data_IF_275741126798
#
_entry.id   IF_275741126798
#
_cell.length_a   1.000
_cell.length_b   1.000
_cell.length_c   1.000
_cell.angle_alpha   90.00
_cell.angle_beta   90.00
_cell.angle_gamma   90.00
#
_symmetry.space_group_name_H-M   'P 1'
#
loop_
_entity.id
_entity.type
_entity.pdbx_description
1 polymer ?
#
# COMPACT_ATOMS: atom_id res chain seq x y z
N UNK A 1 -24.52 5.90 40.96
CA UNK A 1 -23.47 4.92 41.77
C UNK A 1 -22.19 5.56 40.20
N UNK A 2 -21.57 6.79 41.71
CA UNK A 2 -20.52 7.20 40.97
C UNK A 2 -19.40 6.39 40.71
N UNK A 3 -18.44 5.49 40.75
CA UNK A 3 -17.33 5.02 40.86
C UNK A 3 -16.11 6.00 39.80
N UNK A 4 -15.47 6.27 40.85
CA UNK A 4 -14.27 7.19 40.48
C UNK A 4 -13.26 6.55 40.27
N UNK A 5 -12.35 7.38 38.93
CA UNK A 5 -10.94 6.70 38.24
C UNK A 5 -10.38 5.95 38.92
N UNK A 6 -9.88 6.30 40.40
CA UNK A 6 -8.76 6.29 41.33
C UNK A 6 -9.28 4.93 41.66
N UNK A 7 -10.12 4.43 42.09
CA UNK A 7 -10.19 2.79 42.42
C UNK A 7 -10.09 2.03 41.43
N UNK A 8 -10.22 1.72 40.09
CA UNK A 8 -9.33 1.11 39.26
C UNK A 8 -8.02 0.85 38.90
N UNK A 9 -6.97 1.69 39.98
CA UNK A 9 -5.99 1.44 39.65
C UNK A 9 -5.08 0.57 41.25
N UNK A 10 -5.89 0.53 42.05
CA UNK A 10 -5.63 -0.59 42.89
C UNK A 10 -6.01 -1.85 42.88
N UNK A 11 -6.57 -2.56 41.86
CA UNK A 11 -6.76 -3.70 41.55
C UNK A 11 -5.72 -4.68 40.77
N UNK A 12 -4.47 -3.65 40.14
CA UNK A 12 -3.43 -4.26 39.43
C UNK A 12 -2.40 -4.77 40.42
N UNK A 13 -1.93 -4.71 41.20
CA UNK A 13 -1.10 -4.98 42.01
C UNK A 13 -0.70 -6.91 42.60
N UNK A 14 -1.56 -7.86 41.70
CA UNK A 14 -1.05 -9.51 42.23
C UNK A 14 -1.44 -10.01 41.01
N UNK A 15 0.06 -11.20 40.85
CA UNK A 15 0.18 -12.33 40.31
C UNK A 15 0.70 -11.74 38.25
N UNK A 16 2.42 -11.34 38.59
CA UNK A 16 3.11 -11.69 37.77
C UNK A 16 4.06 -13.25 37.99
N UNK A 17 2.64 -14.26 37.57
CA UNK A 17 3.50 -15.46 37.65
C UNK A 17 4.49 -15.72 36.62
N UNK A 18 6.10 -15.73 36.92
CA UNK A 18 6.73 -16.09 36.02
C UNK A 18 6.49 -16.98 35.70
N UNK A 19 6.28 -17.34 34.40
CA UNK A 19 6.72 -18.63 33.02
C UNK A 19 8.16 -18.52 32.80
N UNK A 20 8.79 -19.87 33.06
CA UNK A 20 10.06 -19.82 33.04
C UNK A 20 10.28 -20.39 31.81
N UNK A 21 11.00 -19.62 31.39
CA UNK A 21 11.54 -20.39 29.73
C UNK A 21 12.87 -21.15 29.64
N UNK A 22 12.43 -22.56 29.87
CA UNK A 22 13.62 -23.51 29.41
C UNK A 22 13.24 -23.84 28.22
N UNK A 23 13.95 -23.93 27.19
CA UNK A 23 14.53 -24.65 26.08
C UNK A 23 15.39 -23.78 24.92
N UNK A 24 16.73 -24.02 24.88
CA UNK A 24 17.76 -22.82 24.11
C UNK A 24 17.38 -24.16 22.92
N UNK A 25 16.91 -23.00 22.03
CA UNK A 25 17.28 -23.45 20.43
C UNK A 25 18.10 -22.17 20.14
N UNK A 26 19.17 -22.12 19.01
CA UNK A 26 19.92 -21.56 18.61
C UNK A 26 19.61 -20.29 18.16
N UNK A 27 19.27 -19.09 18.63
CA UNK A 27 18.82 -17.83 17.90
C UNK A 27 19.57 -17.50 17.03
N UNK A 28 20.56 -17.79 16.27
CA UNK A 28 21.32 -17.07 15.51
C UNK A 28 21.22 -17.59 14.20
N UNK A 29 20.65 -16.38 13.38
CA UNK A 29 19.80 -16.80 12.24
C UNK A 29 18.58 -16.95 11.54
N UNK A 30 17.45 -16.45 12.29
CA UNK A 30 16.29 -16.17 12.24
C UNK A 30 16.23 -14.44 11.62
N UNK A 31 16.58 -14.46 10.31
CA UNK A 31 16.54 -13.13 9.69
C UNK A 31 14.81 -12.26 10.45
N UNK A 32 15.11 -11.44 10.96
CA UNK A 32 13.85 -11.19 11.22
C UNK A 32 12.76 -10.17 10.33
N UNK A 33 11.29 -10.50 10.96
CA UNK A 33 10.36 -10.78 9.79
C UNK A 33 9.36 -9.50 10.26
N UNK A 34 8.57 -8.78 9.86
CA UNK A 34 7.00 -8.48 9.89
C UNK A 34 6.33 -9.73 10.35
N UNK A 35 5.13 -9.36 10.84
CA UNK A 35 3.92 -10.78 11.08
C UNK A 35 3.55 -11.31 9.78
N UNK A 36 3.56 -12.27 8.81
CA UNK A 36 3.03 -12.84 7.77
C UNK A 36 2.25 -14.35 8.42
N UNK A 37 1.06 -14.22 7.81
CA UNK A 37 0.44 -15.40 8.26
C UNK A 37 0.88 -16.55 7.49
N UNK A 38 1.01 -18.05 8.22
CA UNK A 38 1.62 -18.91 7.24
C UNK A 38 0.45 -19.78 6.04
N UNK A 39 1.20 -20.31 5.26
CA UNK A 39 0.16 -20.19 3.40
C UNK A 39 1.67 -19.88 2.81
N UNK A 40 1.33 -20.27 1.74
CA UNK A 40 1.92 -20.08 0.25
C UNK A 40 1.00 -18.78 -0.31
N UNK A 41 -0.09 -18.22 -0.02
CA UNK A 41 -0.32 -17.68 -0.62
C UNK A 41 -0.01 -16.07 0.35
N UNK A 42 0.59 -16.35 1.19
CA UNK A 42 1.28 -15.05 1.93
C UNK A 42 2.91 -14.72 1.76
N UNK A 43 3.27 -15.95 1.10
CA UNK A 43 4.59 -15.99 0.62
C UNK A 43 5.39 -14.87 0.11
N UNK A 44 6.57 -13.94 0.58
CA UNK A 44 7.18 -12.70 -0.12
C UNK A 44 6.26 -11.67 -0.01
N UNK A 45 5.03 -11.51 0.87
CA UNK A 45 4.25 -10.58 1.01
C UNK A 45 4.48 -9.06 1.96
N UNK A 46 5.80 -9.61 2.80
CA UNK A 46 6.50 -8.81 3.42
C UNK A 46 7.14 -7.50 3.14
N UNK A 47 6.92 -6.86 3.57
CA UNK A 47 7.74 -5.28 3.60
C UNK A 47 7.24 -4.34 2.98
N UNK A 48 7.80 -3.14 2.08
CA UNK A 48 7.44 -2.07 1.50
C UNK A 48 6.93 -2.26 -0.25
N UNK A 49 6.19 -1.78 -0.10
CA UNK A 49 5.61 -1.48 -1.41
C UNK A 49 4.54 -0.27 -2.29
N UNK A 50 5.26 -0.06 -3.31
CA UNK A 50 4.62 1.28 -4.08
C UNK A 50 3.17 1.21 -4.80
N UNK A 51 1.86 1.95 -4.17
CA UNK A 51 1.19 2.12 -5.03
C UNK A 51 1.59 2.92 -6.49
N UNK A 52 2.15 1.90 -7.30
CA UNK A 52 2.78 2.09 -8.64
C UNK A 52 1.90 3.77 -9.15
N UNK A 53 2.38 4.85 -9.81
CA UNK A 53 2.22 5.62 -10.76
C UNK A 53 2.19 5.18 -12.18
N UNK A 54 0.61 5.25 -12.70
CA UNK A 54 0.40 5.08 -14.31
C UNK A 54 1.43 5.87 -14.71
N UNK A 55 2.43 5.52 -15.41
CA UNK A 55 2.79 6.55 -16.54
C UNK A 55 2.69 7.02 -17.87
N UNK A 56 2.40 8.20 -18.65
CA UNK A 56 1.88 8.62 -19.48
C UNK A 56 3.01 9.23 -19.98
N UNK A 57 2.82 9.38 -21.35
CA UNK A 57 3.72 10.29 -22.13
C UNK A 57 3.14 11.98 -21.85
N UNK A 58 4.27 12.55 -21.93
CA UNK A 58 4.34 14.24 -21.76
C UNK A 58 4.87 14.68 -23.00
N UNK A 59 4.14 15.73 -23.15
CA UNK A 59 3.91 16.27 -24.38
C UNK A 59 3.70 15.84 -25.66
N UNK A 60 3.87 16.17 -27.20
CA UNK A 60 3.61 15.66 -28.23
C UNK A 60 2.62 14.63 -28.78
N UNK A 61 2.64 14.64 -29.73
CA UNK A 61 1.54 13.14 -30.34
C UNK A 61 0.87 12.28 -29.20
N UNK A 62 1.67 12.22 -28.51
CA UNK A 62 1.21 10.27 -27.61
C UNK A 62 0.66 11.37 -26.25
N UNK A 63 0.57 12.96 -25.97
CA UNK A 63 0.45 13.38 -24.61
C UNK A 63 -0.58 12.36 -24.50
N UNK A 64 -0.67 12.20 -22.90
CA UNK A 64 -1.57 11.51 -21.79
C UNK A 64 -1.76 10.14 -21.99
N UNK A 65 -1.05 9.47 -23.21
CA UNK A 65 -1.64 7.87 -23.62
C UNK A 65 -0.45 7.54 -22.58
N UNK A 66 -0.80 5.75 -22.42
CA UNK A 66 0.03 5.05 -21.73
C UNK A 66 1.59 4.53 -22.02
N UNK A 67 2.29 5.42 -21.22
CA UNK A 67 4.04 4.76 -21.37
C UNK A 67 4.59 3.57 -20.92
N UNK A 68 4.51 2.64 -21.84
CA UNK A 68 4.52 1.28 -21.14
C UNK A 68 6.66 0.81 -20.80
N UNK A 69 7.15 1.66 -21.86
CA UNK A 69 8.58 2.07 -22.17
C UNK A 69 8.71 2.20 -20.38
N UNK A 70 8.28 3.40 -19.62
CA UNK A 70 8.38 4.08 -18.53
C UNK A 70 7.82 3.25 -17.18
N UNK A 71 7.05 2.22 -18.10
CA UNK A 71 6.60 0.62 -16.91
C UNK A 71 7.79 0.04 -16.78
N UNK A 72 8.71 -0.33 -17.63
CA UNK A 72 9.70 -1.32 -17.53
C UNK A 72 11.08 -0.64 -16.75
N UNK A 73 10.98 0.68 -16.90
CA UNK A 73 12.04 1.58 -15.61
C UNK A 73 11.78 1.61 -14.39
N UNK A 74 10.33 1.88 -14.61
CA UNK A 74 9.88 1.99 -12.82
C UNK A 74 10.05 0.51 -12.04
N UNK A 75 9.92 -0.63 -13.08
CA UNK A 75 9.91 -1.47 -12.43
C UNK A 75 11.44 -1.96 -11.76
N UNK A 76 12.24 -1.78 -12.84
CA UNK A 76 13.50 -2.34 -12.35
C UNK A 76 14.79 -1.33 -11.26
N UNK A 77 13.71 0.12 -11.27
CA UNK A 77 14.27 0.92 -10.24
C UNK A 77 13.31 0.64 -9.41
N UNK A 78 12.30 -0.24 -9.15
CA UNK A 78 11.53 -0.64 -7.73
C UNK A 78 12.32 -1.78 -7.47
N UNK A 79 12.91 -2.62 -8.29
CA UNK A 79 13.48 -3.91 -8.06
C UNK A 79 15.03 -3.15 -7.34
N UNK A 80 16.00 -2.31 -7.80
CA UNK A 80 16.89 -1.70 -7.33
C UNK A 80 16.82 -1.24 -5.60
N UNK A 81 15.78 -0.70 -5.31
CA UNK A 81 15.47 -0.01 -4.35
C UNK A 81 14.96 -1.09 -3.41
N UNK A 82 14.59 -2.20 -3.35
CA UNK A 82 14.75 -3.94 -2.63
C UNK A 82 13.22 -3.47 -2.20
N UNK A 83 12.16 -3.03 -2.96
CA UNK A 83 11.19 -3.27 -3.22
C UNK A 83 10.05 -4.54 -2.86
N UNK A 84 9.61 -4.95 -2.06
CA UNK A 84 8.69 -6.45 -1.72
C UNK A 84 7.72 -6.41 -3.63
N UNK A 85 6.86 -5.68 -3.85
CA UNK A 85 6.23 -5.48 -4.58
C UNK A 85 5.84 -3.98 -5.28
N UNK A 86 4.05 -4.33 -5.98
CA UNK A 86 3.65 -2.97 -6.20
C UNK A 86 2.39 -3.09 -6.43
N UNK A 87 1.46 -2.20 -5.66
CA UNK A 87 0.04 -2.27 -6.04
C UNK A 87 -0.34 -1.52 -7.27
N UNK A 88 -1.16 -2.04 -8.24
CA UNK A 88 -1.30 -1.37 -9.33
C UNK A 88 -2.86 -1.04 -9.52
N UNK A 89 -3.14 0.31 -10.18
CA UNK A 89 -4.08 1.08 -10.89
C UNK A 89 -4.85 1.19 -9.71
N UNK A 90 -4.28 1.52 -8.37
CA UNK A 90 -5.28 1.92 -7.22
C UNK A 90 -5.40 3.46 -7.20
N UNK A 91 -5.54 4.23 -6.50
CA UNK A 91 -6.08 5.72 -6.47
C UNK A 91 -4.53 6.31 -6.88
N UNK A 92 -3.24 6.35 -6.67
CA UNK A 92 -1.94 6.47 -6.67
C UNK A 92 -1.95 6.56 -8.47
N UNK A 93 -2.22 5.34 -8.93
CA UNK A 93 -2.19 4.31 -10.35
C UNK A 93 -3.16 5.25 -11.05
N UNK A 94 -4.12 6.05 -10.79
CA UNK A 94 -5.21 6.63 -11.48
C UNK A 94 -5.84 5.81 -11.58
N UNK A 95 -6.49 4.57 -11.35
CA UNK A 95 -6.95 3.43 -11.55
C UNK A 95 -8.67 3.98 -12.30
N UNK A 96 -9.26 4.44 -12.04
CA UNK A 96 -10.79 5.07 -12.05
C UNK A 96 -10.58 5.89 -13.27
N UNK A 97 -9.50 6.68 -13.53
CA UNK A 97 -9.33 7.35 -14.77
C UNK A 97 -8.58 6.09 -16.27
N UNK A 98 -8.64 5.23 -15.88
CA UNK A 98 -8.04 4.33 -17.20
C UNK A 98 -9.28 3.73 -17.49
N UNK A 99 -8.94 3.50 -18.88
CA UNK A 99 -10.34 2.13 -19.23
C UNK A 99 -9.68 0.65 -19.06
N UNK A 100 -10.47 -0.42 -19.04
CA UNK A 100 -10.01 -1.44 -18.56
C UNK A 100 -8.83 -2.31 -19.71
N UNK A 101 -8.85 -1.96 -20.65
CA UNK A 101 -7.96 -2.46 -21.40
C UNK A 101 -6.35 -1.27 -21.34
N UNK A 102 -6.09 -0.27 -20.93
CA UNK A 102 -4.83 0.18 -20.53
C UNK A 102 -4.98 -0.44 -18.94
N UNK A 103 -5.69 -0.76 -18.15
CA UNK A 103 -5.09 -1.41 -16.86
C UNK A 103 -4.53 -2.83 -17.05
N UNK A 104 -5.24 -3.75 -17.80
CA UNK A 104 -5.02 -4.44 -18.77
C UNK A 104 -3.08 -4.31 -19.02
N UNK A 105 -3.11 -3.41 -20.14
CA UNK A 105 -1.98 -3.47 -20.47
C UNK A 105 -0.67 -3.26 -19.27
N UNK A 106 -0.99 -2.39 -18.34
CA UNK A 106 -0.37 -2.30 -17.09
C UNK A 106 -0.06 -3.30 -16.45
N UNK A 107 -1.30 -4.55 -15.72
CA UNK A 107 -0.99 -5.10 -15.71
C UNK A 107 0.13 -6.96 -16.04
N UNK A 108 -0.05 -6.74 -17.13
CA UNK A 108 0.74 -7.53 -18.42
C UNK A 108 2.15 -6.79 -18.54
N UNK A 109 2.09 -5.76 -18.90
CA UNK A 109 3.62 -4.82 -18.79
C UNK A 109 4.46 -4.90 -17.59
N UNK A 110 3.50 -4.67 -16.30
CA UNK A 110 4.63 -4.78 -14.96
C UNK A 110 4.71 -6.31 -14.64
N UNK A 111 4.09 -7.12 -14.79
CA UNK A 111 4.70 -8.70 -14.22
C UNK A 111 5.59 -9.55 -15.37
N UNK A 112 5.57 -8.75 -16.68
CA UNK A 112 6.53 -9.43 -18.04
C UNK A 112 7.63 -8.77 -17.21
N UNK A 113 8.08 -7.65 -16.90
CA UNK A 113 9.11 -6.94 -16.58
C UNK A 113 9.46 -7.22 -15.37
N UNK A 114 8.36 -7.10 -13.98
CA UNK A 114 8.97 -8.08 -12.91
C UNK A 114 9.89 -9.14 -13.09
N UNK A 115 9.65 -9.96 -13.81
CA UNK A 115 10.03 -11.47 -14.39
C UNK A 115 10.26 -12.16 -12.67
N UNK A 116 9.25 -12.16 -12.14
CA UNK A 116 8.96 -12.75 -10.60
C UNK A 116 10.03 -11.88 -9.88
N UNK A 117 10.58 -10.99 -10.03
CA UNK A 117 11.16 -10.43 -8.76
C UNK A 117 10.39 -9.44 -7.95
N UNK A 118 9.36 -9.27 -8.48
CA UNK A 118 8.31 -8.07 -7.22
C UNK A 118 6.98 -8.97 -7.31
N UNK A 119 6.40 -8.90 -6.09
CA UNK A 119 5.07 -9.06 -6.15
C UNK A 119 3.67 -8.16 -6.67
N UNK A 120 3.40 -8.76 -7.10
CA UNK A 120 1.85 -8.01 -7.72
C UNK A 120 0.41 -7.75 -7.44
N UNK A 121 -0.01 -6.56 -7.00
CA UNK A 121 -1.69 -6.66 -6.33
C UNK A 121 -1.79 -5.93 -7.57
N UNK A 122 -2.89 -6.09 -7.92
CA UNK A 122 -3.85 -5.39 -8.65
C UNK A 122 -5.11 -4.94 -8.29
N UNK A 123 -4.93 -3.35 -8.11
CA UNK A 123 -6.73 -3.30 -8.17
C UNK A 123 -7.46 -3.10 -8.95
N UNK A 124 -8.36 -3.89 -9.00
CA UNK A 124 -10.24 -4.07 -9.96
C UNK A 124 -10.94 -3.30 -9.93
N UNK A 125 -11.04 -2.43 -8.65
CA UNK A 125 -12.06 -1.99 -8.90
C UNK A 125 -12.57 -0.90 -9.72
N UNK A 126 -13.87 -0.94 -10.25
CA UNK A 126 -14.69 -0.28 -11.43
C UNK A 126 -15.71 0.50 -10.66
N UNK A 127 -16.45 1.37 -11.27
CA UNK A 127 -17.87 1.87 -10.42
C UNK A 127 -19.17 1.03 -10.51
N UNK A 128 -18.68 -0.35 -11.62
CA UNK A 128 -19.58 -1.58 -11.60
C UNK A 128 -19.09 -2.80 -11.06
N UNK A 129 -19.67 -3.51 -10.22
CA UNK A 129 -18.72 -4.15 -9.81
C UNK A 129 -18.96 -5.75 -10.75
N UNK A 130 -19.96 -5.79 -11.89
CA UNK A 130 -19.83 -6.75 -12.96
C UNK A 130 -18.37 -6.20 -13.36
N UNK A 131 -18.10 -4.81 -13.78
CA UNK A 131 -16.67 -4.25 -14.80
C UNK A 131 -15.68 -4.81 -14.25
N UNK A 132 -15.82 -5.07 -12.29
CA UNK A 132 -14.49 -4.97 -11.40
C UNK A 132 -14.51 -6.89 -11.41
N UNK A 133 -15.66 -7.45 -11.82
CA UNK A 133 -15.39 -9.13 -11.82
C UNK A 133 -14.52 -9.45 -13.06
N UNK A 134 -15.11 -9.00 -14.29
CA UNK A 134 -14.57 -9.03 -15.60
C UNK A 134 -12.66 -8.21 -15.75
N UNK A 135 -12.35 -7.23 -14.81
CA UNK A 135 -11.22 -6.83 -14.59
C UNK A 135 -10.53 -7.66 -13.69
N UNK A 136 -10.66 -8.60 -12.70
CA UNK A 136 -10.22 -9.15 -11.63
C UNK A 136 -9.43 -10.51 -12.94
N UNK A 137 -10.78 -11.14 -13.87
CA UNK A 137 -10.34 -12.12 -14.57
C UNK A 137 -9.10 -12.02 -15.61
N UNK A 138 -9.08 -10.59 -15.94
CA UNK A 138 -8.27 -10.30 -16.65
C UNK A 138 -6.80 -10.31 -15.70
N UNK A 139 -7.03 -9.33 -14.69
CA UNK A 139 -5.65 -9.34 -13.93
C UNK A 139 -5.01 -10.82 -13.77
N UNK A 140 -6.14 -12.08 -13.27
CA UNK A 140 -5.63 -13.06 -13.24
C UNK A 140 -4.75 -13.67 -14.52
N UNK A 141 -5.48 -13.26 -15.66
CA UNK A 141 -4.91 -13.86 -16.73
C UNK A 141 -3.40 -12.83 -16.85
N UNK A 142 -3.44 -12.11 -16.85
CA UNK A 142 -1.81 -10.95 -16.87
C UNK A 142 -0.60 -12.15 -15.58
N UNK A 143 -1.05 -12.52 -14.77
CA UNK A 143 -0.39 -13.53 -13.79
C UNK A 143 -0.39 -13.07 -12.63
N UNK A 144 -1.01 -11.62 -12.46
CA UNK A 144 -0.97 -11.38 -10.94
C UNK A 144 -0.48 -12.04 -9.76
N UNK A 145 -0.31 -11.63 -8.13
CA UNK A 145 -0.27 -12.24 -7.36
C UNK A 145 -1.66 -12.39 -6.59
N UNK A 146 -2.21 -11.15 -6.50
CA UNK A 146 -3.54 -10.83 -5.78
C UNK A 146 -4.58 -9.77 -6.55
N UNK A 147 -5.75 -10.14 -6.56
CA UNK A 147 -6.52 -8.41 -6.69
C UNK A 147 -7.07 -8.24 -5.80
N UNK A 148 -7.57 -6.80 -5.81
CA UNK A 148 -7.99 -5.64 -4.77
C UNK A 148 -8.86 -4.88 -4.90
N UNK A 149 -9.98 -4.21 -4.25
CA UNK A 149 -10.75 -3.49 -4.41
C UNK A 149 -11.49 -2.48 -3.40
N UNK A 150 -11.66 -1.38 -3.93
CA UNK A 150 -12.40 -0.19 -2.67
C UNK A 150 -13.43 -0.62 -2.70
N UNK A 151 -14.61 -0.62 -1.58
CA UNK A 151 -15.63 -0.20 -1.20
C UNK A 151 -16.40 0.56 -2.55
N UNK A 152 -17.94 -0.14 -2.93
CA UNK A 152 -18.51 0.79 -4.02
C UNK A 152 -18.48 2.26 -3.48
N UNK A 153 -18.00 3.16 -4.62
CA UNK A 153 -17.31 4.43 -4.64
C UNK A 153 -18.94 5.64 -4.72
N UNK A 154 -19.38 5.01 -5.46
CA UNK A 154 -20.92 6.20 -5.90
C UNK A 154 -21.95 5.15 -5.19
N UNK A 155 -22.10 3.99 -5.71
CA UNK A 155 -23.40 3.69 -5.32
C UNK A 155 -23.41 2.41 -4.23
N UNK A 156 -24.40 1.83 -3.95
CA UNK A 156 -24.14 0.64 -2.73
C UNK A 156 -23.21 1.11 -1.95
N UNK A 157 -23.72 1.80 -1.29
CA UNK A 157 -23.38 2.57 0.24
C UNK A 157 -23.41 1.84 1.44
N UNK A 158 -24.61 0.97 1.28
CA UNK A 158 -24.78 0.08 2.49
C UNK A 158 -23.77 -1.29 2.32
N UNK A 159 -24.05 -1.41 4.07
CA UNK A 159 -22.82 -3.06 4.22
C UNK A 159 -23.16 -3.96 3.57
N UNK A 160 -24.50 -4.36 3.07
CA UNK A 160 -24.56 -5.11 2.02
C UNK A 160 -24.60 -5.36 0.74
N UNK A 161 -24.57 -3.87 0.10
CA UNK A 161 -23.91 -3.35 -0.98
C UNK A 161 -22.53 -3.62 -1.26
N UNK A 162 -21.76 -3.44 -0.40
CA UNK A 162 -20.22 -3.79 0.09
C UNK A 162 -19.91 -5.07 0.04
N UNK A 163 -20.84 -6.19 0.59
CA UNK A 163 -20.49 -7.10 0.93
C UNK A 163 -20.59 -8.43 0.14
N UNK A 164 -21.72 -7.80 -1.00
CA UNK A 164 -21.57 -8.16 -2.45
C UNK A 164 -21.07 -7.96 -3.43
N UNK A 165 -20.42 -6.89 -3.43
CA UNK A 165 -19.36 -6.33 -4.32
C UNK A 165 -18.24 -6.72 -3.54
N UNK A 166 -17.62 -7.39 -2.85
CA UNK A 166 -16.24 -7.69 -2.43
C UNK A 166 -16.60 -9.48 -3.11
N UNK A 167 -17.54 -9.96 -2.73
CA UNK A 167 -18.34 -11.40 -2.45
C UNK A 167 -18.47 -11.48 -4.25
N UNK A 168 -18.86 -10.80 -4.48
CA UNK A 168 -18.95 -11.17 -6.54
C UNK A 168 -17.45 -11.24 -6.72
N UNK A 169 -16.65 -10.09 -6.80
CA UNK A 169 -15.18 -9.42 -7.04
C UNK A 169 -14.25 -10.67 -6.60
N UNK A 170 -14.25 -11.20 -5.32
CA UNK A 170 -13.62 -11.72 -4.80
C UNK A 170 -13.25 -13.19 -5.44
N UNK A 171 -14.52 -13.60 -5.83
CA UNK A 171 -15.27 -15.21 -6.55
C UNK A 171 -15.10 -15.11 -7.84
N UNK A 172 -14.46 -14.10 -8.07
CA UNK A 172 -14.53 -13.95 -10.07
C UNK A 172 -12.89 -14.78 -10.35
N UNK A 173 -12.37 -14.51 -9.52
CA UNK A 173 -10.61 -15.39 -9.78
C UNK A 173 -10.57 -16.23 -8.44
N UNK A 174 -9.71 -16.96 -8.71
CA UNK A 174 -8.73 -18.16 -7.72
C UNK A 174 -7.71 -16.88 -6.68
N UNK A 175 -7.08 -16.12 -7.41
CA UNK A 175 -6.61 -14.98 -6.47
C UNK A 175 -7.09 -14.80 -5.00
N UNK A 176 -6.13 -14.67 -4.32
CA UNK A 176 -6.03 -14.03 -3.10
C UNK A 176 -6.61 -12.85 -3.22
N UNK A 177 -7.48 -12.14 -2.39
CA UNK A 177 -8.52 -10.94 -2.18
C UNK A 177 -7.49 -9.81 -0.94
N UNK A 178 -7.59 -8.91 -1.66
CA UNK A 178 -7.11 -7.76 -0.37
C UNK A 178 -8.56 -6.68 -0.60
N UNK A 179 -8.82 -6.31 0.57
CA UNK A 179 -9.48 -4.86 0.90
C UNK A 179 -8.89 -3.93 0.38
N UNK A 180 -9.21 -3.00 0.00
CA UNK A 180 -8.71 -1.81 -0.09
C UNK A 180 -9.53 -0.31 0.96
N UNK A 181 -9.39 -0.41 2.47
CA UNK A 181 -10.06 0.23 3.00
C UNK A 181 -9.34 2.16 2.87
N UNK A 182 -10.21 2.80 2.28
CA UNK A 182 -9.88 4.03 2.27
C UNK A 182 -11.15 5.15 2.44
N UNK A 183 -10.92 6.46 3.06
CA UNK A 183 -12.02 6.98 3.52
C UNK A 183 -13.21 6.91 3.89
N UNK A 184 -13.51 5.56 4.87
CA UNK A 184 -14.42 5.60 5.78
C UNK A 184 -13.94 4.76 6.81
N UNK A 185 -14.73 4.74 7.76
CA UNK A 185 -14.70 4.76 8.96
C UNK A 185 -14.20 3.30 9.06
N UNK A 186 -14.10 2.31 9.98
CA UNK A 186 -13.88 1.31 10.08
C UNK A 186 -14.37 1.12 11.40
N UNK A 187 -15.59 -0.31 11.69
CA UNK A 187 -16.67 -0.50 12.01
C UNK A 187 -15.95 -2.12 12.25
N UNK A 188 -15.29 -2.38 13.74
CA UNK A 188 -15.15 -3.65 13.57
C UNK A 188 -16.20 -4.41 13.63
N UNK A 189 -17.05 -4.46 14.12
CA UNK A 189 -17.90 -5.88 13.84
C UNK A 189 -18.83 -6.20 12.68
N UNK A 190 -18.64 -5.18 11.53
CA UNK A 190 -18.87 -5.29 10.17
C UNK A 190 -17.81 -5.71 9.72
N UNK A 191 -16.82 -5.01 9.49
CA UNK A 191 -15.65 -5.10 9.12
C UNK A 191 -15.10 -6.92 8.47
N UNK A 192 -15.08 -7.16 10.44
CA UNK A 192 -14.57 -8.24 10.42
C UNK A 192 -15.39 -9.51 9.08
N UNK A 193 -16.58 -9.46 9.01
CA UNK A 193 -17.69 -10.14 8.32
C UNK A 193 -17.36 -10.39 6.98
N UNK A 194 -16.29 -9.22 6.16
CA UNK A 194 -15.99 -9.24 5.03
C UNK A 194 -15.01 -10.72 5.07
N UNK A 195 -13.66 -10.89 6.25
CA UNK A 195 -13.45 -11.81 6.28
C UNK A 195 -13.46 -13.26 5.93
N UNK A 196 -14.74 -13.18 6.36
CA UNK A 196 -15.78 -14.73 6.10
C UNK A 196 -15.49 -15.42 4.86
N UNK A 197 -15.83 -14.29 3.53
CA UNK A 197 -15.88 -14.21 2.60
C UNK A 197 -14.60 -14.98 1.90
N UNK A 198 -15.00 -15.98 0.90
CA UNK A 198 -13.87 -17.37 0.89
C UNK A 198 -12.65 -17.02 0.37
N UNK A 199 -12.24 -15.61 -0.66
CA UNK A 199 -11.17 -15.43 -1.15
C UNK A 199 -10.79 -13.88 -0.50
N UNK A 200 -10.99 -13.44 0.41
CA UNK A 200 -10.79 -12.58 1.28
C UNK A 200 -10.06 -13.36 2.05
N UNK A 201 -8.56 -12.33 1.91
CA UNK A 201 -7.37 -13.04 2.87
C UNK A 201 -6.42 -11.52 3.14
N UNK A 202 -6.75 -10.61 3.63
CA UNK A 202 -6.17 -9.32 3.68
C UNK A 202 -6.83 -7.81 3.82
N UNK A 203 -6.16 -7.10 3.97
CA UNK A 203 -6.72 -5.16 4.01
C UNK A 203 -4.88 -4.54 3.81
N UNK A 204 -5.66 -3.44 2.81
CA UNK A 204 -4.68 -2.55 2.59
C UNK A 204 -5.70 -1.15 3.88
N UNK A 205 -4.80 -1.01 4.77
CA UNK A 205 -5.88 0.53 5.67
C UNK A 205 -5.16 1.41 5.22
N UNK A 206 -5.70 2.61 4.88
CA UNK A 206 -5.14 4.04 4.80
C UNK A 206 -6.23 4.52 5.92
N UNK A 207 -6.60 4.02 7.29
CA UNK A 207 -6.82 4.69 8.01
C UNK A 207 -6.12 5.32 9.18
N UNK A 208 -6.31 5.82 10.67
CA UNK A 208 -5.87 6.68 11.46
C UNK A 208 -6.10 5.58 12.83
N UNK A 209 -7.64 5.00 12.96
CA UNK A 209 -7.77 4.08 14.23
C UNK A 209 -7.36 2.78 14.22
N UNK A 210 -6.27 2.72 14.82
CA UNK A 210 -5.26 1.62 15.33
C UNK A 210 -6.11 0.17 16.09
N UNK A 211 -6.88 1.23 17.15
CA UNK A 211 -8.20 0.40 17.95
C UNK A 211 -9.02 -0.19 17.60
N UNK A 212 -9.72 0.68 16.80
CA UNK A 212 -10.64 -0.11 16.10
C UNK A 212 -10.34 -1.18 15.39
N UNK A 213 -9.18 -0.90 14.33
CA UNK A 213 -8.27 -2.27 13.63
C UNK A 213 -7.97 -3.64 14.70
N UNK A 214 -7.32 -2.99 15.40
CA UNK A 214 -6.70 -3.89 16.67
C UNK A 214 -8.23 -4.75 17.17
N UNK A 215 -9.36 -4.52 17.39
CA UNK A 215 -10.37 -4.63 18.02
C UNK A 215 -10.97 -6.06 16.67
N UNK A 216 -11.24 -5.26 15.11
CA UNK A 216 -11.57 -6.28 13.96
C UNK A 216 -10.80 -7.46 14.25
N UNK A 217 -8.95 -6.92 14.14
CA UNK A 217 -8.34 -8.42 14.20
C UNK A 217 -8.25 -9.66 15.22
N UNK A 218 -8.84 -8.97 16.38
CA UNK A 218 -8.80 -9.80 17.42
C UNK A 218 -10.44 -10.89 16.89
N UNK A 219 -11.26 -10.61 16.49
CA UNK A 219 -12.43 -11.18 15.98
C UNK A 219 -12.27 -12.02 14.58
N UNK A 220 -11.26 -12.09 14.00
CA UNK A 220 -10.34 -12.66 12.84
C UNK A 220 -10.86 -14.36 12.95
N UNK A 221 -11.85 -15.03 11.96
CA UNK A 221 -11.99 -16.31 12.01
C UNK A 221 -10.55 -16.98 11.25
N UNK A 222 -10.10 -16.59 10.15
CA UNK A 222 -9.06 -17.13 9.63
C UNK A 222 -8.04 -15.99 9.63
N UNK A 223 -6.62 -16.46 9.09
CA UNK A 223 -5.40 -15.72 8.94
C UNK A 223 -5.49 -14.58 7.69
N UNK A 224 -4.90 -13.50 8.18
CA UNK A 224 -5.15 -12.33 7.24
C UNK A 224 -3.73 -11.45 7.40
N UNK A 225 -3.59 -10.83 5.97
CA UNK A 225 -2.27 -9.95 6.18
C UNK A 225 -2.67 -8.48 5.91
N UNK A 226 -2.51 -7.54 6.94
CA UNK A 226 -2.51 -6.20 6.45
C UNK A 226 -0.91 -5.30 6.02
N UNK A 227 -1.63 -4.67 5.18
CA UNK A 227 -0.52 -3.27 4.96
C UNK A 227 -1.51 -1.91 5.06
N UNK A 228 -0.20 -1.18 6.17
CA UNK A 228 -0.24 0.12 6.41
C UNK A 228 -0.69 1.43 4.91
N UNK A 229 -1.41 1.91 4.90
CA UNK A 229 -1.87 2.98 3.51
C UNK A 229 -1.66 3.94 3.91
N UNK A 230 -1.41 4.72 5.01
CA UNK A 230 -0.90 6.00 5.12
C UNK A 230 0.73 6.48 5.36
N UNK A 231 1.50 6.84 4.67
CA UNK A 231 2.52 6.67 4.37
C UNK A 231 3.45 8.07 5.57
N UNK A 232 2.63 8.69 6.16
CA UNK A 232 3.01 9.34 7.27
C UNK A 232 2.89 8.57 8.59
N UNK A 233 1.89 7.47 8.51
CA UNK A 233 2.11 6.43 9.75
C UNK A 233 2.35 4.80 9.80
N UNK A 234 3.29 4.93 8.40
CA UNK A 234 3.74 3.51 8.51
C UNK A 234 4.15 3.23 9.83
N UNK A 235 5.27 3.57 10.31
CA UNK A 235 5.59 2.90 11.56
C UNK A 235 4.53 2.96 12.52
N UNK A 236 3.56 3.76 12.40
CA UNK A 236 2.70 3.73 13.71
C UNK A 236 2.04 2.27 13.42
N UNK A 237 1.58 1.88 12.02
CA UNK A 237 1.00 0.85 12.05
C UNK A 237 1.94 -0.59 12.06
N UNK A 238 3.12 -1.01 12.02
CA UNK A 238 3.83 -1.51 11.85
C UNK A 238 4.15 -2.27 12.99
N UNK A 239 4.07 -0.91 14.40
CA UNK A 239 4.68 -1.14 15.98
C UNK A 239 3.26 -1.71 16.51
N UNK A 240 2.28 -1.69 15.89
CA UNK A 240 0.95 -2.79 16.40
C UNK A 240 1.34 -4.03 16.37
N UNK A 241 2.19 -4.30 15.38
CA UNK A 241 2.35 -6.33 15.60
C UNK A 241 1.12 -6.67 14.53
N UNK A 242 0.89 -5.96 13.89
CA UNK A 242 -0.23 -6.52 13.00
C UNK A 242 -0.13 -6.07 11.45
N UNK A 243 0.73 -5.31 11.18
CA UNK A 243 0.76 -5.05 9.75
C UNK A 243 1.85 -5.79 9.13
N UNK A 244 1.87 -6.27 7.79
CA UNK A 244 3.16 -7.25 7.42
C UNK A 244 4.00 -6.21 6.26
N UNK A 245 3.37 -4.67 6.31
CA UNK A 245 4.58 -3.83 5.35
C UNK A 245 3.63 -2.91 5.31
N UNK A 246 3.54 -1.87 4.54
CA UNK A 246 3.51 -1.00 4.07
C UNK A 246 2.96 -0.92 2.49
N UNK A 247 1.96 -0.12 1.40
CA UNK A 247 1.57 0.20 0.49
C UNK A 247 1.34 1.63 0.43
N UNK A 248 2.08 2.30 -0.19
CA UNK A 248 2.26 4.37 0.03
C UNK A 248 2.52 4.35 -1.49
N UNK A 249 2.10 5.81 -1.72
CA UNK A 249 1.83 6.41 -2.62
C UNK A 249 3.42 7.32 -2.96
N UNK A 250 4.14 7.84 -1.54
CA UNK A 250 5.58 7.94 -1.83
C UNK A 250 6.70 6.98 -2.02
N UNK A 251 6.62 5.93 -1.61
CA UNK A 251 7.07 4.49 -1.81
C UNK A 251 7.11 4.79 -3.34
N UNK A 252 7.16 5.82 -4.30
CA UNK A 252 7.37 5.41 -5.62
C UNK A 252 8.51 6.50 -5.39
N UNK A 253 8.68 7.73 -5.09
CA UNK A 253 9.86 8.67 -5.01
C UNK A 253 11.05 8.15 -3.75
N UNK A 254 10.42 7.87 -2.88
CA UNK A 254 11.30 7.18 -1.78
C UNK A 254 11.62 5.97 -1.05
N UNK A 255 11.75 4.87 -2.20
CA UNK A 255 11.27 3.73 -1.77
C UNK A 255 12.13 2.74 -0.51
N UNK A 256 13.54 3.27 -0.86
CA UNK A 256 14.45 3.14 0.05
C UNK A 256 14.65 3.06 1.62
N UNK A 257 13.65 4.79 2.08
CA UNK A 257 13.03 4.64 3.06
C UNK A 257 11.87 3.77 3.50
N UNK A 258 11.13 3.75 3.07
CA UNK A 258 10.11 2.53 2.99
C UNK A 258 10.30 1.12 3.86
N UNK A 259 11.47 0.49 2.79
CA UNK A 259 12.06 -0.44 2.98
C UNK A 259 13.07 -0.39 4.00
N UNK A 260 13.69 0.15 4.70
CA UNK A 260 14.54 1.02 6.10
C UNK A 260 13.30 0.90 7.32
N UNK A 261 12.38 1.67 6.86
CA UNK A 261 11.23 1.31 8.05
C UNK A 261 10.84 0.09 8.06
N UNK A 262 10.58 -0.75 7.28
CA UNK A 262 10.51 -2.21 7.20
C UNK A 262 11.23 -3.01 7.96
N UNK A 263 12.49 -2.69 7.87
CA UNK A 263 13.80 -3.66 8.04
C UNK A 263 13.93 -3.43 9.41
N UNK A 264 13.84 -2.06 9.80
CA UNK A 264 14.27 -2.12 11.13
C UNK A 264 12.81 -1.92 12.53
N UNK A 265 11.35 -1.98 11.58
CA UNK A 265 10.47 -2.68 12.72
C UNK A 265 10.35 -3.89 12.50
N UNK A 266 10.83 -4.73 11.54
CA UNK A 266 11.17 -6.03 11.69
C UNK A 266 11.99 -6.35 12.69
N UNK A 267 13.00 -5.56 13.48
CA UNK A 267 13.97 -5.97 14.10
C UNK A 267 13.58 -5.87 15.39
N UNK A 268 12.69 -4.82 15.67
CA UNK A 268 11.64 -4.50 16.79
C UNK A 268 12.88 -2.83 16.86
N UNK A 269 13.67 -2.73 15.85
CA UNK A 269 14.67 -0.86 16.38
C UNK A 269 13.41 0.27 15.51
N UNK A 270 12.53 0.58 16.52
CA UNK A 270 11.58 1.66 16.10
C UNK A 270 12.16 2.95 16.47
N UNK A 271 13.57 2.68 17.23
CA UNK A 271 14.28 4.36 17.52
C UNK A 271 14.63 4.60 16.09
N UNK A 272 15.60 3.47 15.95
CA UNK A 272 16.00 3.52 14.32
C UNK A 272 14.70 4.09 13.59
N UNK A 273 13.90 3.43 13.04
CA UNK A 273 12.88 3.32 12.34
C UNK A 273 12.29 4.95 12.17
N UNK A 274 12.43 5.43 13.47
CA UNK A 274 11.36 6.53 13.18
C UNK A 274 12.60 7.66 12.66
N UNK A 275 13.51 7.52 12.72
CA UNK A 275 14.20 8.55 11.84
C UNK A 275 13.97 8.42 10.51
N UNK A 276 13.55 7.57 10.23
CA UNK A 276 13.04 6.96 8.49
C UNK A 276 11.75 7.34 8.39
N UNK A 277 10.63 7.05 9.35
CA UNK A 277 9.32 7.84 8.95
C UNK A 277 9.37 9.15 9.34
N UNK A 278 10.08 10.16 10.09
CA UNK A 278 10.23 11.37 9.56
C UNK A 278 10.59 11.75 8.69
N UNK A 279 11.68 11.51 7.85
CA UNK A 279 12.04 11.77 6.09
C UNK A 279 10.80 11.40 5.62
N UNK A 280 9.83 10.24 5.50
CA UNK A 280 8.56 10.16 4.75
C UNK A 280 7.62 10.97 4.97
N UNK A 281 7.32 11.75 7.03
CA UNK A 281 6.77 13.14 6.67
C UNK A 281 6.79 13.76 6.12
N UNK A 282 8.38 14.65 6.06
CA UNK A 282 8.69 15.26 5.46
C UNK A 282 8.42 15.62 4.17
N UNK A 283 8.83 14.69 3.66
CA UNK A 283 8.00 14.33 2.12
C UNK A 283 6.94 14.41 1.96
N UNK A 284 5.72 13.73 2.55
CA UNK A 284 4.68 13.88 2.74
C UNK A 284 3.68 15.64 2.19
N UNK A 285 4.70 16.10 3.59
CA UNK A 285 4.15 17.49 3.93
C UNK A 285 4.68 18.52 2.34
N UNK A 286 5.71 18.28 1.56
CA UNK A 286 6.32 18.96 0.73
C UNK A 286 5.07 18.33 -0.19
N UNK A 287 4.76 16.87 -0.44
CA UNK A 287 3.66 16.58 -1.43
C UNK A 287 2.22 17.46 -1.07
N UNK A 288 2.21 17.56 -0.06
CA UNK A 288 1.10 18.37 0.24
C UNK A 288 0.93 20.38 0.00
N UNK A 289 2.30 20.71 0.24
CA UNK A 289 2.44 21.80 0.04
C UNK A 289 2.31 22.66 -1.17
N UNK A 290 3.35 21.70 -2.28
CA UNK A 290 4.01 22.49 -3.34
C UNK A 290 2.42 21.67 -4.38
N UNK A 291 2.36 22.36 -5.10
CA UNK A 291 1.10 22.29 -6.33
C UNK A 291 1.60 21.60 -7.55
N UNK A 292 1.08 20.41 -7.72
CA UNK A 292 1.19 19.84 -8.94
C UNK A 292 2.80 18.74 -8.59
N UNK A 293 2.92 18.87 -6.80
CA UNK A 293 4.20 17.90 -6.49
C UNK A 293 3.74 16.30 -6.94
N UNK A 294 2.96 16.14 -6.67
CA UNK A 294 2.34 14.46 -7.07
C UNK A 294 2.61 13.95 -8.02
N UNK A 295 3.40 13.03 -8.30
CA UNK A 295 3.57 11.70 -9.86
C UNK A 295 4.59 13.02 -10.52
N UNK A 296 4.45 14.44 -10.50
CA UNK A 296 6.19 15.09 -10.92
C UNK A 296 7.12 15.51 -10.32
N UNK A 297 7.42 14.79 -9.18
CA UNK A 297 8.20 14.36 -8.19
C UNK A 297 9.23 13.33 -9.25
N UNK A 298 9.01 12.39 -9.38
CA UNK A 298 9.20 11.82 -10.53
C UNK A 298 10.34 12.12 -11.06
N UNK A 299 10.08 13.54 -12.11
CA UNK A 299 10.92 13.73 -12.86
C UNK A 299 12.23 14.21 -12.41
N UNK A 300 12.50 14.44 -10.93
CA UNK A 300 13.98 14.93 -9.88
C UNK A 300 14.57 13.66 -10.23
N UNK A 301 14.00 12.16 -9.38
CA UNK A 301 14.89 11.28 -9.90
C UNK A 301 15.17 10.86 -11.39
N UNK A 302 14.37 11.56 -12.32
CA UNK A 302 14.63 11.30 -13.59
C UNK A 302 14.04 10.34 -14.16
N UNK A 303 12.90 9.72 -13.66
CA UNK A 303 11.53 8.87 -14.33
C UNK A 303 10.61 9.45 -14.54
N UNK A 304 10.35 10.53 -15.43
CA UNK A 304 9.25 11.49 -15.88
C UNK A 304 8.11 10.26 -16.37
N UNK A 305 6.87 10.17 -15.32
CA UNK A 305 5.45 9.64 -15.45
C UNK A 305 4.75 10.45 -16.32
N UNK A 306 4.80 11.53 -16.49
CA UNK A 306 3.87 12.32 -17.39
C UNK A 306 3.08 13.13 -16.38
N UNK A 307 2.26 13.64 -16.78
CA UNK A 307 1.04 14.53 -15.98
C UNK A 307 -0.07 13.61 -15.53
N UNK A 308 -0.54 13.54 -14.13
CA UNK A 308 -1.58 13.12 -14.19
C UNK A 308 -2.65 13.41 -14.72
N UNK A 309 -4.07 12.54 -15.27
CA UNK A 309 -5.39 12.83 -15.98
C UNK A 309 -6.07 13.27 -15.15
N UNK A 310 -7.00 13.91 -15.83
CA UNK A 310 -8.10 15.28 -15.45
C UNK A 310 -9.37 14.16 -14.67
N UNK A 311 -9.98 14.14 -14.17
CA UNK A 311 -9.78 15.43 -13.25
C UNK A 311 -8.45 15.44 -11.29
N UNK A 312 -7.72 14.61 -12.05
CA UNK A 312 -7.14 13.94 -10.56
C UNK A 312 -5.79 15.35 -10.57
N UNK A 313 -5.33 15.75 -11.91
CA UNK A 313 -4.41 16.76 -11.96
C UNK A 313 -4.75 17.50 -13.09
N UNK A 314 -3.76 18.73 -13.13
CA UNK A 314 -3.66 19.27 -14.34
C UNK A 314 -2.10 19.47 -14.84
N UNK A 315 -1.57 19.22 -16.15
CA UNK A 315 -0.23 19.80 -16.70
C UNK A 315 0.07 21.14 -15.85
N UNK A 316 1.79 21.10 -14.93
CA UNK A 316 2.48 22.00 -14.29
C UNK A 316 3.01 22.45 -15.79
N UNK A 317 3.63 24.32 -15.30
CA UNK A 317 4.30 24.91 -16.22
C UNK A 317 5.61 24.39 -15.92
N UNK A 318 6.63 24.99 -16.26
CA UNK A 318 7.97 24.78 -15.54
C UNK A 318 8.66 25.38 -14.59
N UNK A 319 7.96 26.54 -14.12
CA UNK A 319 8.26 27.14 -13.15
C UNK A 319 7.41 26.65 -11.89
N UNK A 320 6.36 26.07 -12.02
CA UNK A 320 5.88 25.08 -11.01
C UNK A 320 6.53 23.89 -10.68
N UNK A 321 6.82 23.51 -12.00
CA UNK A 321 8.33 21.97 -11.64
C UNK A 321 9.40 22.43 -10.73
N UNK A 322 10.27 23.82 -11.24
CA UNK A 322 11.15 24.24 -10.21
C UNK A 322 10.93 24.28 -8.97
N UNK A 323 9.81 25.13 -8.59
CA UNK A 323 9.62 24.97 -7.11
C UNK A 323 9.46 23.23 -6.14
N UNK A 324 8.95 22.37 -7.20
CA UNK A 324 8.87 21.04 -6.94
C UNK A 324 10.26 20.67 -6.81
N UNK A 325 11.20 20.90 -7.38
CA UNK A 325 13.11 20.76 -7.62
C UNK A 325 13.47 21.30 -6.16
N UNK A 326 12.96 22.72 -6.28
CA UNK A 326 13.48 23.54 -5.27
C UNK A 326 13.09 22.60 -3.85
N UNK A 327 11.56 22.45 -3.17
CA UNK A 327 11.31 21.90 -2.11
C UNK A 327 11.81 20.15 -2.16
N UNK A 328 11.64 19.35 -3.32
CA UNK A 328 12.92 18.25 -2.83
C UNK A 328 14.52 18.47 -2.76
N UNK A 329 14.45 19.17 -3.23
CA UNK A 329 16.31 19.89 -2.42
C UNK A 329 16.18 20.35 -1.14
N UNK A 330 15.33 21.24 -0.80
CA UNK A 330 15.71 21.13 0.93
C UNK A 330 15.64 20.18 1.75
N UNK A 331 14.71 18.94 1.13
CA UNK A 331 14.64 17.86 2.13
C UNK A 331 16.43 17.18 2.37
N UNK A 332 16.95 17.42 1.18
CA UNK A 332 18.45 16.71 1.16
C UNK A 332 18.71 15.19 1.68
N UNK A 333 17.52 14.42 1.21
CA UNK A 333 17.75 12.99 1.47
C UNK A 333 17.52 12.58 -0.01
N UNK A 334 17.01 13.27 -0.96
CA UNK A 334 16.51 13.16 -1.99
C UNK A 334 17.78 13.46 -2.60
N UNK A 335 18.43 12.49 -3.89
CA UNK A 335 19.56 12.91 -4.94
C UNK A 335 18.57 12.99 -6.31
N UNK A 336 19.50 14.15 -6.67
CA UNK A 336 18.74 14.46 -8.68
C UNK A 336 19.02 13.30 -8.85
N UNK A 337 18.08 12.79 -9.98
CA UNK A 337 18.50 11.68 -10.69
C UNK A 337 19.07 9.79 -10.35
N UNK A 338 18.10 9.85 -8.81
CA UNK A 338 18.96 9.05 -7.66
C UNK A 338 18.17 7.60 -9.17
N UNK A 339 17.56 7.53 -9.51
CA UNK A 339 16.87 6.49 -10.60
C UNK A 339 17.58 6.33 -12.17
N UNK A 340 18.07 7.12 -12.31
CA UNK A 340 19.06 6.98 -13.38
C UNK A 340 20.55 6.81 -13.93
N UNK A 341 21.22 7.20 -12.11
CA UNK A 341 22.21 6.40 -11.67
C UNK A 341 22.51 5.30 -11.06
#
# INVERSE_FOLDING_TARGET
>A
MNTNRRDFLKVGAAAVGMVGLAGGANAADAVAKLPVPDGARFAGMSGAWAAMYTPYFRGGEKDGQLNEEMIEKLVEYFVRKGLTGLYLTGSTGEGFLLSAEERERVYRRVVTSAKGRLKVIAHVGCLSTDDSCKLARKAAAAGVDWVSSVAPVYFGQSFEAATDHYKMISEATDLPFLIYSIGKKLVPDQTVRFFDLKNVHGMKYTGRDYYDLGAMCRKLSKPAIFFAGADEQVLNGLATGRFSGCIGSTDNDIPATYVKICELAAKNDFAAAAKYQEQSCRFVDALFSVKGFFKNSMRYIGLDCGNPRRPDGIPITDAQYAEIEKAIDALGFVRKNDAVA
#
